data_IF_816458455408
#
_entry.id   IF_816458455408
#
_cell.length_a   1.000
_cell.length_b   1.000
_cell.length_c   1.000
_cell.angle_alpha   90.00
_cell.angle_beta   90.00
_cell.angle_gamma   90.00
#
_symmetry.space_group_name_H-M   'P 1'
#
loop_
_entity.id
_entity.type
_entity.pdbx_description
1 polymer ?
#
# COMPACT_ATOMS: atom_id res chain seq x y z
N UNK A 1 -5.22 18.53 25.90
CA UNK A 1 -3.93 17.36 25.26
C UNK A 1 -3.23 17.27 26.16
N UNK A 2 -2.31 15.94 26.77
CA UNK A 2 -2.21 15.40 27.49
C UNK A 2 -0.85 15.52 27.77
N UNK A 3 -0.19 15.26 28.64
CA UNK A 3 1.60 15.70 28.74
C UNK A 3 2.05 14.65 28.09
N UNK A 4 1.77 13.39 28.33
CA UNK A 4 2.40 12.34 27.31
C UNK A 4 2.32 12.91 25.66
N UNK A 5 0.70 13.12 25.53
CA UNK A 5 0.88 13.65 24.32
C UNK A 5 1.83 14.64 23.96
N UNK A 6 2.41 15.73 24.61
CA UNK A 6 2.95 17.05 24.24
C UNK A 6 4.29 16.64 24.05
N UNK A 7 5.10 15.38 24.97
CA UNK A 7 6.15 14.96 25.43
C UNK A 7 6.62 14.07 23.72
N UNK A 8 5.44 13.29 23.26
CA UNK A 8 5.84 12.82 22.11
C UNK A 8 5.61 13.05 20.64
N UNK A 9 4.79 14.47 20.72
CA UNK A 9 4.76 15.58 19.81
C UNK A 9 5.78 16.25 19.77
N UNK A 10 6.63 16.53 20.74
CA UNK A 10 7.96 17.40 20.71
C UNK A 10 9.11 16.25 20.00
N UNK A 11 9.00 14.97 21.03
CA UNK A 11 10.27 14.23 20.41
C UNK A 11 10.66 14.02 18.88
N UNK A 12 8.81 13.54 18.39
CA UNK A 12 8.77 13.44 16.70
C UNK A 12 9.52 14.81 16.22
N UNK A 13 8.94 15.87 16.76
CA UNK A 13 9.46 17.08 15.73
C UNK A 13 10.91 17.74 15.74
N UNK A 14 11.57 16.95 17.14
CA UNK A 14 12.79 17.09 17.61
C UNK A 14 13.50 16.05 16.07
N UNK A 15 12.99 14.84 15.79
CA UNK A 15 13.45 13.78 15.15
C UNK A 15 13.25 14.06 13.47
N UNK A 16 12.30 14.85 13.26
CA UNK A 16 11.81 15.61 11.93
C UNK A 16 13.23 16.45 12.05
N UNK A 17 13.32 17.32 12.64
CA UNK A 17 14.62 18.31 12.60
C UNK A 17 16.16 17.77 12.50
N UNK A 18 16.31 16.45 12.89
CA UNK A 18 17.82 16.15 12.79
C UNK A 18 17.54 14.94 11.51
N UNK A 19 16.39 14.51 11.21
CA UNK A 19 16.18 13.88 10.07
C UNK A 19 16.46 14.68 8.35
N UNK A 20 15.98 16.06 8.95
CA UNK A 20 16.32 16.87 7.74
C UNK A 20 17.18 17.79 7.72
N UNK A 21 18.27 17.08 8.47
CA UNK A 21 19.74 18.17 8.81
C UNK A 21 20.51 17.22 7.11
N UNK A 22 20.80 18.21 6.73
CA UNK A 22 21.99 17.29 4.97
C UNK A 22 23.51 17.27 5.97
N UNK A 23 23.74 16.10 5.64
CA UNK A 23 25.11 15.20 5.76
C UNK A 23 25.74 15.89 4.66
N UNK A 24 26.97 17.12 4.87
CA UNK A 24 28.07 16.99 3.67
C UNK A 24 29.07 15.48 4.38
N UNK A 25 29.50 15.18 3.43
CA UNK A 25 29.44 15.52 1.85
C UNK A 25 28.94 14.78 0.75
N UNK A 26 28.05 13.80 1.47
CA UNK A 26 26.97 13.11 0.38
C UNK A 26 25.98 13.87 -0.06
N UNK A 27 25.72 14.92 0.71
CA UNK A 27 24.54 16.01 0.55
C UNK A 27 23.25 15.44 0.44
N UNK A 28 22.98 14.48 1.60
CA UNK A 28 21.85 13.48 1.74
C UNK A 28 21.26 13.57 3.11
N UNK A 29 20.08 13.71 3.75
CA UNK A 29 19.52 13.61 4.63
C UNK A 29 18.91 12.44 5.37
N UNK A 30 18.73 12.41 6.64
CA UNK A 30 17.95 11.17 7.22
C UNK A 30 16.79 10.93 6.16
N UNK A 31 16.16 11.49 5.76
CA UNK A 31 14.57 10.94 5.11
C UNK A 31 15.17 9.86 3.51
N UNK A 32 16.37 10.52 2.98
CA UNK A 32 17.25 10.10 1.92
C UNK A 32 17.52 8.29 2.36
N UNK A 33 17.77 8.57 3.66
CA UNK A 33 18.55 6.64 3.83
C UNK A 33 17.37 5.79 4.63
N UNK A 34 16.39 6.48 4.89
CA UNK A 34 15.06 5.87 5.49
C UNK A 34 14.57 5.65 4.06
N UNK A 35 14.21 6.68 3.44
CA UNK A 35 13.44 5.99 2.04
C UNK A 35 14.22 5.07 1.15
N UNK A 36 15.79 5.05 0.77
CA UNK A 36 16.66 4.23 0.28
C UNK A 36 16.61 2.58 0.80
N UNK A 37 16.22 2.74 2.32
CA UNK A 37 15.98 1.70 2.87
C UNK A 37 14.56 0.75 2.61
N UNK A 38 13.56 1.88 2.38
CA UNK A 38 12.19 1.28 2.21
C UNK A 38 12.36 0.86 0.73
N UNK A 39 12.92 1.25 -0.39
CA UNK A 39 13.77 0.94 -1.63
C UNK A 39 14.00 -0.03 -1.73
N UNK A 40 15.40 -0.60 -1.28
CA UNK A 40 15.91 -1.94 -0.73
C UNK A 40 14.74 -3.52 -0.52
N UNK A 41 14.08 -2.52 0.33
CA UNK A 41 12.82 -3.33 0.66
C UNK A 41 11.94 -3.51 -0.62
N UNK A 42 11.35 -2.67 -0.70
CA UNK A 42 10.58 -2.82 -2.21
C UNK A 42 11.01 -3.62 -3.32
N UNK A 43 12.44 -3.55 -3.43
CA UNK A 43 13.16 -4.18 -4.53
C UNK A 43 12.86 -5.90 -4.37
N UNK A 44 13.18 -6.50 -2.61
CA UNK A 44 13.30 -7.72 -2.18
C UNK A 44 11.80 -8.17 -2.50
N UNK A 45 10.50 -7.37 -1.97
CA UNK A 45 9.25 -7.90 -2.34
C UNK A 45 8.84 -8.08 -3.79
N UNK A 46 9.36 -6.76 -4.78
CA UNK A 46 9.21 -7.41 -6.07
C UNK A 46 10.32 -8.52 -7.02
N UNK A 47 10.84 -9.08 -6.24
CA UNK A 47 12.05 -10.00 -6.57
C UNK A 47 11.01 -10.99 -6.10
N UNK A 48 10.14 -11.51 -5.82
CA UNK A 48 9.76 -12.76 -5.04
C UNK A 48 8.13 -12.86 -6.17
N UNK A 49 8.06 -13.58 -7.13
CA UNK A 49 6.84 -13.93 -7.73
C UNK A 49 5.71 -14.14 -7.08
N UNK A 50 5.72 -14.81 -6.29
CA UNK A 50 4.75 -15.20 -5.25
C UNK A 50 3.57 -14.09 -4.96
N UNK A 51 4.33 -12.93 -4.47
CA UNK A 51 3.49 -11.93 -3.93
C UNK A 51 2.90 -11.41 -4.91
N UNK A 52 3.02 -11.65 -6.71
CA UNK A 52 2.05 -10.92 -7.16
C UNK A 52 0.95 -11.85 -8.00
N UNK A 53 1.34 -12.68 -7.67
CA UNK A 53 0.91 -14.50 -8.51
C UNK A 53 -0.37 -14.07 -8.97
N UNK A 54 -1.69 -13.45 -8.29
CA UNK A 54 -3.24 -13.76 -9.08
C UNK A 54 -3.38 -12.11 -10.25
N UNK A 55 -2.37 -11.08 -9.54
CA UNK A 55 -1.77 -9.59 -10.15
C UNK A 55 -1.70 -10.16 -11.38
N UNK A 56 -0.49 -11.33 -11.77
CA UNK A 56 0.29 -11.48 -13.43
C UNK A 56 -0.23 -12.68 -13.93
N UNK A 57 -1.70 -13.09 -13.81
CA UNK A 57 -2.38 -13.68 -14.36
C UNK A 57 -2.99 -13.05 -15.95
N UNK A 58 -2.86 -13.91 -16.80
CA UNK A 58 -2.87 -12.79 -17.89
C UNK A 58 -4.56 -12.36 -18.11
N UNK A 59 -5.35 -13.04 -17.50
CA UNK A 59 -6.96 -12.58 -17.09
C UNK A 59 -6.79 -11.05 -16.96
N UNK A 60 -5.84 -11.38 -15.98
CA UNK A 60 -6.20 -9.93 -14.63
C UNK A 60 -5.27 -8.79 -15.26
N UNK A 61 -4.26 -8.96 -15.99
CA UNK A 61 -3.40 -7.99 -16.44
C UNK A 61 -3.91 -6.81 -17.30
N UNK A 62 -4.30 -7.10 -17.37
CA UNK A 62 -5.74 -5.95 -18.70
C UNK A 62 -6.70 -5.03 -17.16
N UNK A 63 -6.69 -5.61 -16.05
CA UNK A 63 -7.55 -4.70 -14.64
C UNK A 63 -6.26 -4.30 -14.22
N UNK A 64 -5.57 -3.88 -14.51
CA UNK A 64 -4.09 -3.49 -13.45
C UNK A 64 -3.75 -2.00 -14.66
N UNK A 65 -3.84 -1.00 -14.13
CA UNK A 65 -3.82 0.58 -14.72
C UNK A 65 -2.52 -0.02 -14.82
N UNK A 66 -1.31 -0.16 -14.02
CA UNK A 66 0.02 -0.07 -14.21
C UNK A 66 0.95 -1.26 -14.18
N UNK A 67 1.85 -1.49 -15.03
CA UNK A 67 1.93 -3.17 -14.92
C UNK A 67 2.99 -3.07 -13.42
N UNK A 68 3.43 -1.94 -13.38
CA UNK A 68 4.86 -1.99 -12.25
C UNK A 68 3.82 -2.16 -10.58
N UNK A 69 2.41 -1.78 -11.16
CA UNK A 69 2.06 -1.75 -9.50
C UNK A 69 0.87 -2.57 -9.68
N UNK A 70 1.19 -3.87 -9.12
CA UNK A 70 0.32 -4.31 -8.24
C UNK A 70 0.10 -4.93 -7.43
N UNK A 71 -0.50 -5.57 -6.47
CA UNK A 71 -1.62 -5.53 -5.13
C UNK A 71 -0.64 -6.58 -4.92
N UNK A 72 -0.55 -6.64 -3.00
CA UNK A 72 0.19 -7.74 -2.41
C UNK A 72 -0.53 -8.53 -2.20
N UNK A 73 -0.52 -10.04 -2.85
CA UNK A 73 -0.60 -11.42 -2.56
C UNK A 73 -1.48 -11.88 -1.33
N UNK A 74 -0.96 -11.50 -0.26
CA UNK A 74 -1.10 -12.15 0.89
C UNK A 74 -2.17 -10.52 1.89
N UNK A 75 -2.30 -9.58 0.96
CA UNK A 75 -3.42 -8.77 1.73
C UNK A 75 -4.43 -7.82 0.43
N UNK A 76 -4.43 -8.75 -0.62
CA UNK A 76 -5.15 -8.16 -1.73
C UNK A 76 -6.67 -8.54 -1.66
N UNK A 77 -7.55 -7.63 -1.83
CA UNK A 77 -9.02 -7.32 -1.91
C UNK A 77 -9.47 -8.54 -2.51
N UNK A 78 -10.08 -9.72 -1.90
CA UNK A 78 -10.74 -10.63 -2.71
C UNK A 78 -12.69 -10.61 -3.19
N UNK A 79 -12.46 -10.60 -4.41
CA UNK A 79 -14.04 -9.87 -4.45
C UNK A 79 -15.11 -11.64 -4.81
N UNK A 80 -16.06 -11.38 -4.55
CA UNK A 80 -16.76 -12.71 -4.59
C UNK A 80 -17.49 -12.76 -6.44
N UNK A 81 -17.26 -13.97 -6.64
CA UNK A 81 -17.47 -14.15 -8.01
C UNK A 81 -19.34 -13.60 -8.52
N UNK A 82 -19.41 -12.45 -9.32
CA UNK A 82 -20.22 -12.14 -9.93
C UNK A 82 -21.00 -12.87 -10.91
N UNK A 83 -22.17 -13.87 -10.40
CA UNK A 83 -22.61 -14.28 -11.52
C UNK A 83 -22.22 -15.93 -11.73
N UNK A 84 -21.15 -16.53 -11.64
CA UNK A 84 -20.58 -17.64 -11.74
C UNK A 84 -19.58 -17.96 -13.06
N UNK A 85 -19.13 -16.09 -13.66
CA UNK A 85 -18.71 -16.01 -15.08
C UNK A 85 -17.08 -16.31 -15.18
N UNK A 86 -16.31 -16.13 -13.78
CA UNK A 86 -15.31 -16.58 -13.78
C UNK A 86 -14.04 -15.28 -14.01
N UNK A 87 -14.93 -14.04 -14.11
CA UNK A 87 -14.13 -13.00 -15.03
C UNK A 87 -14.11 -12.05 -13.68
N UNK A 88 -14.34 -12.17 -12.42
CA UNK A 88 -15.00 -11.24 -11.56
C UNK A 88 -14.33 -10.91 -10.17
N UNK A 89 -13.21 -11.75 -9.81
CA UNK A 89 -13.12 -11.86 -8.57
C UNK A 89 -11.28 -11.16 -7.95
N UNK A 90 -10.95 -10.21 -8.85
CA UNK A 90 -10.00 -10.11 -9.01
C UNK A 90 -10.08 -8.04 -8.96
N UNK A 91 -9.69 -7.17 -7.96
CA UNK A 91 -9.45 -5.97 -8.33
C UNK A 91 -7.91 -5.54 -7.62
N UNK A 92 -6.94 -4.56 -8.27
CA UNK A 92 -5.93 -3.94 -8.15
C UNK A 92 -6.27 -3.40 -6.70
N UNK A 93 -6.54 -3.89 -5.61
CA UNK A 93 -6.60 -3.32 -4.06
C UNK A 93 -6.10 -4.28 -2.85
N UNK A 94 -5.52 -3.55 -1.97
CA UNK A 94 -4.90 -4.41 -0.96
C UNK A 94 -6.09 -3.52 0.49
N UNK A 95 -6.08 -4.73 1.63
CA UNK A 95 -6.30 -3.96 2.67
C UNK A 95 -5.06 -3.53 3.90
N UNK A 96 -5.06 -2.66 4.36
CA UNK A 96 -4.47 -1.55 5.02
C UNK A 96 -5.18 -1.92 6.56
N UNK A 97 -4.65 -2.73 7.26
CA UNK A 97 -5.15 -3.12 8.85
C UNK A 97 -3.50 -2.34 9.37
N UNK A 98 -4.66 -1.11 10.42
CA UNK A 98 -3.94 0.29 11.35
C UNK A 98 -4.65 -0.60 12.89
N UNK A 99 -5.51 -1.36 12.40
CA UNK A 99 -6.08 -1.66 14.26
C UNK A 99 -5.19 -2.16 15.12
N UNK A 100 -3.97 -2.90 14.99
CA UNK A 100 -3.22 -3.64 16.35
C UNK A 100 -2.75 -2.57 16.47
N UNK A 101 -2.02 -1.69 15.57
CA UNK A 101 -0.69 -0.68 15.73
C UNK A 101 -1.46 0.64 15.89
N UNK A 102 -2.23 1.40 15.64
CA UNK A 102 -2.91 2.42 15.90
C UNK A 102 -4.32 2.39 16.54
N UNK A 103 -4.68 1.11 16.89
CA UNK A 103 -6.06 1.46 18.08
C UNK A 103 -7.19 2.40 17.42
N UNK A 104 -7.21 2.46 15.79
CA UNK A 104 -8.41 2.75 15.01
C UNK A 104 -9.27 1.24 14.83
N UNK A 105 -10.96 1.89 14.69
CA UNK A 105 -11.63 0.45 14.36
C UNK A 105 -11.91 0.36 12.65
N UNK A 106 -11.05 0.69 11.85
CA UNK A 106 -11.48 0.30 10.87
C UNK A 106 -10.01 -0.42 9.90
N UNK A 107 -10.21 -0.79 8.66
CA UNK A 107 -9.84 -1.44 7.69
C UNK A 107 -9.96 -0.18 6.50
N UNK A 108 -8.39 0.30 6.10
CA UNK A 108 -8.76 0.97 4.84
C UNK A 108 -8.43 -0.09 3.22
N UNK A 109 -8.64 0.05 2.62
CA UNK A 109 -9.04 -0.20 1.24
C UNK A 109 -7.54 0.73 0.61
N UNK A 110 -6.44 0.45 0.09
CA UNK A 110 -5.98 1.05 -0.57
C UNK A 110 -6.09 0.33 -2.26
N UNK A 111 -6.63 1.39 -3.57
CA UNK A 111 -6.90 0.86 -4.02
C UNK A 111 -6.21 1.47 -5.58
N UNK A 112 -6.18 1.31 -6.80
CA UNK A 112 -5.84 1.95 -7.98
C UNK A 112 -7.18 2.99 -8.18
N UNK A 113 -7.34 4.05 -9.02
CA UNK A 113 -8.18 4.85 -9.56
C UNK A 113 -8.31 4.02 -10.58
N UNK A 114 -9.84 3.40 -10.75
CA UNK A 114 -10.68 2.68 -11.50
C UNK A 114 -10.64 2.93 -13.11
N UNK A 115 -10.31 1.62 -13.76
CA UNK A 115 -10.85 1.72 -14.72
C UNK A 115 -11.85 1.84 -15.59
N UNK A 116 -12.01 2.31 -16.94
CA UNK A 116 -13.41 2.20 -17.35
C UNK A 116 -14.07 0.78 -17.29
N UNK A 117 -13.44 -0.42 -17.45
CA UNK A 117 -13.42 -1.63 -17.01
C UNK A 117 -13.82 -2.54 -16.05
N UNK A 118 -13.62 -1.72 -14.76
CA UNK A 118 -13.88 -1.78 -13.70
C UNK A 118 -14.70 -1.13 -12.45
N UNK A 119 -15.17 0.07 -13.06
CA UNK A 119 -16.10 1.03 -13.00
C UNK A 119 -17.26 0.06 -11.96
N UNK A 120 -17.47 -1.13 -12.09
CA UNK A 120 -18.75 -2.26 -11.60
C UNK A 120 -18.04 -2.50 -10.12
N UNK A 121 -17.15 -2.85 -10.75
CA UNK A 121 -16.80 -3.67 -9.31
C UNK A 121 -16.13 -2.57 -8.62
N UNK A 122 -15.89 -1.68 -8.05
CA UNK A 122 -16.10 -0.98 -7.52
C UNK A 122 -17.44 -0.05 -6.39
N UNK A 123 -18.41 -0.47 -6.99
CA UNK A 123 -19.86 -0.74 -6.17
C UNK A 123 -20.36 -1.23 -5.95
N UNK A 124 -19.09 -3.15 -6.06
CA UNK A 124 -20.20 -4.26 -5.42
C UNK A 124 -20.04 -4.43 -3.79
N UNK A 125 -19.15 -3.27 -3.09
CA UNK A 125 -18.86 -3.06 -1.48
C UNK A 125 -20.30 -2.26 -1.18
N UNK A 126 -21.44 -1.99 -1.94
CA UNK A 126 -22.22 -1.25 -1.15
C UNK A 126 -23.44 -1.94 -0.41
N UNK A 127 -23.49 -3.18 -1.13
CA UNK A 127 -24.41 -4.46 -0.33
C UNK A 127 -24.71 -4.65 1.21
#
# INVERSE_FOLDING_TARGET
MSEWQRRTAAALRDQLTLMGQRNLPSNRDGFDEEFDSLRALDQRVRSNHDEFYTASLGSNMSKNRYREILPNEGTRVQLDPINNRGDGDYINANYVDGRRLFGVPFVYIATQSPLRSCIFLLFAFSG
#
